data_IF_056126679765
#
_entry.id   IF_056126679765
#
_cell.length_a   1.000
_cell.length_b   1.000
_cell.length_c   1.000
_cell.angle_alpha   90.00
_cell.angle_beta   90.00
_cell.angle_gamma   90.00
#
_symmetry.space_group_name_H-M   'P 1'
#
loop_
_entity.id
_entity.type
_entity.pdbx_description
1 polymer ?
#
# COMPACT_ATOMS: atom_id res chain seq x y z
N UNK A 1 6.94 15.47 -21.11
CA UNK A 1 6.06 17.05 -20.61
C UNK A 1 5.85 17.06 -19.17
N UNK A 2 6.81 17.42 -17.89
CA UNK A 2 6.75 17.73 -17.23
C UNK A 2 5.68 17.21 -16.31
N UNK A 3 4.17 17.79 -16.27
CA UNK A 3 3.20 18.33 -15.64
C UNK A 3 3.94 17.65 -13.99
N UNK A 4 3.78 19.44 -13.09
CA UNK A 4 3.82 18.89 -11.70
C UNK A 4 2.77 18.46 -11.29
N UNK A 5 3.21 17.35 -10.15
CA UNK A 5 2.05 16.52 -10.10
C UNK A 5 0.93 18.04 -8.99
N UNK A 6 -0.05 17.75 -8.62
CA UNK A 6 -1.21 18.46 -8.17
C UNK A 6 -0.38 19.04 -6.78
N UNK A 7 -0.21 18.43 -6.08
CA UNK A 7 -0.07 18.25 -4.79
C UNK A 7 1.46 19.54 -4.86
N UNK A 8 2.08 19.85 -6.33
CA UNK A 8 3.35 20.42 -6.20
C UNK A 8 4.56 20.05 -5.51
N UNK A 9 4.76 19.18 -5.27
CA UNK A 9 5.74 18.32 -4.53
C UNK A 9 6.44 17.48 -5.62
N UNK A 10 7.87 18.06 -5.61
CA UNK A 10 8.55 17.89 -6.74
C UNK A 10 8.91 15.46 -6.87
N UNK A 11 8.58 14.95 -7.78
CA UNK A 11 8.29 13.42 -7.73
C UNK A 11 9.70 13.30 -7.46
N UNK A 12 10.18 11.89 -6.80
CA UNK A 12 11.89 11.31 -6.83
C UNK A 12 11.30 10.33 -7.45
N UNK A 13 12.31 9.34 -7.37
CA UNK A 13 12.66 8.11 -7.55
C UNK A 13 13.31 7.56 -6.01
N UNK A 14 12.14 7.04 -5.28
CA UNK A 14 13.56 7.15 -3.84
C UNK A 14 13.82 5.48 -3.92
N UNK A 15 13.43 4.72 -4.72
CA UNK A 15 13.84 3.25 -4.77
C UNK A 15 14.19 2.39 -5.96
N UNK A 16 15.55 1.72 -6.07
CA UNK A 16 15.53 1.15 -7.24
C UNK A 16 15.19 -0.44 -6.76
N UNK A 17 14.17 -1.01 -7.74
CA UNK A 17 13.30 -2.30 -7.82
C UNK A 17 15.43 -3.24 -7.77
N UNK A 18 15.32 -4.25 -6.65
CA UNK A 18 15.97 -4.93 -7.72
C UNK A 18 15.97 -6.11 -8.34
N UNK A 19 15.92 -6.33 -9.35
CA UNK A 19 15.21 -7.09 -10.57
C UNK A 19 16.16 -8.59 -10.40
N UNK A 20 16.80 -8.81 -9.83
CA UNK A 20 17.73 -9.94 -9.52
C UNK A 20 16.89 -10.85 -8.50
N UNK A 21 16.14 -10.29 -7.68
CA UNK A 21 15.75 -10.91 -6.57
C UNK A 21 14.73 -12.32 -6.53
N UNK A 22 15.52 -13.23 -6.87
CA UNK A 22 15.21 -14.60 -6.71
C UNK A 22 13.78 -14.98 -5.64
N UNK A 23 13.70 -16.38 -6.21
CA UNK A 23 12.45 -16.70 -4.95
C UNK A 23 13.27 -17.03 -3.92
N UNK A 24 12.67 -16.62 -2.60
CA UNK A 24 13.34 -16.29 -1.02
C UNK A 24 12.72 -18.16 -0.86
N UNK A 25 14.44 -18.92 -0.84
CA UNK A 25 13.74 -20.47 0.25
C UNK A 25 13.70 -20.32 1.45
N UNK A 26 12.91 -21.60 1.69
CA UNK A 26 12.73 -21.36 3.30
C UNK A 26 13.62 -20.60 4.00
N UNK A 27 13.15 -19.57 4.44
CA UNK A 27 13.72 -18.44 5.81
C UNK A 27 12.97 -19.36 7.32
N UNK A 28 14.03 -19.58 8.06
CA UNK A 28 14.11 -20.46 8.98
C UNK A 28 13.15 -19.41 10.22
N UNK A 29 13.50 -18.16 10.08
CA UNK A 29 12.88 -16.80 10.71
C UNK A 29 11.96 -15.62 10.09
N UNK A 30 11.23 -15.27 10.73
CA UNK A 30 9.98 -14.35 10.28
C UNK A 30 11.04 -12.89 10.18
N UNK A 31 11.97 -12.73 11.14
CA UNK A 31 13.15 -11.92 10.92
C UNK A 31 13.77 -11.41 9.48
N UNK A 32 14.12 -13.05 8.97
CA UNK A 32 15.04 -13.14 7.94
C UNK A 32 14.09 -12.91 6.83
N UNK A 33 12.77 -13.52 6.91
CA UNK A 33 12.18 -12.85 5.87
C UNK A 33 11.64 -11.18 5.69
N UNK A 34 11.58 -10.74 6.94
CA UNK A 34 11.61 -9.00 6.92
C UNK A 34 12.40 -8.71 6.30
N UNK A 35 13.65 -8.99 6.65
CA UNK A 35 14.78 -8.49 5.87
C UNK A 35 15.10 -8.80 4.71
N UNK A 36 14.69 -9.83 4.35
CA UNK A 36 14.38 -10.17 2.46
C UNK A 36 13.30 -9.25 1.85
N UNK A 37 12.73 -8.67 2.21
CA UNK A 37 11.56 -7.53 1.05
C UNK A 37 12.47 -6.19 1.38
N UNK A 38 13.60 -6.09 2.22
CA UNK A 38 14.73 -4.77 2.53
C UNK A 38 15.69 -5.23 1.38
N UNK A 39 16.06 -6.90 0.58
CA UNK A 39 16.64 -7.07 -0.24
C UNK A 39 15.79 -6.62 -1.91
N UNK A 40 14.19 -6.52 -1.57
CA UNK A 40 14.04 -6.29 -3.15
C UNK A 40 13.85 -4.82 -3.59
N UNK A 41 14.63 -3.78 -2.58
CA UNK A 41 14.47 -2.03 -2.40
C UNK A 41 15.91 -1.27 -2.44
N UNK A 42 16.85 -1.19 -3.23
CA UNK A 42 17.96 -0.39 -2.74
C UNK A 42 17.29 1.18 -2.95
N UNK A 43 17.51 1.70 -1.55
CA UNK A 43 17.02 3.13 -1.34
C UNK A 43 18.25 4.09 -1.97
N UNK A 44 17.65 5.48 -2.74
CA UNK A 44 18.23 6.10 -3.32
C UNK A 44 18.67 7.33 -2.17
N UNK A 45 19.29 7.34 -1.24
CA UNK A 45 19.20 7.90 0.02
C UNK A 45 19.64 9.37 -0.31
N UNK A 46 20.15 9.50 -1.36
CA UNK A 46 20.68 11.35 -1.82
C UNK A 46 19.49 11.59 -2.53
N UNK A 47 18.69 11.13 -2.83
CA UNK A 47 17.29 11.75 -3.42
C UNK A 47 16.47 12.63 -1.92
N UNK A 48 16.78 11.88 -0.76
CA UNK A 48 15.35 12.05 -0.09
C UNK A 48 15.96 12.73 1.41
N UNK A 49 17.46 12.43 1.85
CA UNK A 49 18.39 12.49 2.92
C UNK A 49 18.13 13.75 3.32
N UNK A 50 17.68 14.15 4.28
CA UNK A 50 17.46 15.39 5.21
C UNK A 50 16.25 15.83 4.64
N UNK A 51 15.25 14.91 4.04
CA UNK A 51 14.07 15.71 3.49
C UNK A 51 12.75 14.87 4.23
N UNK A 52 11.52 15.68 4.14
CA UNK A 52 10.27 14.62 4.35
C UNK A 52 9.36 14.36 3.01
N UNK A 53 9.20 12.97 3.31
CA UNK A 53 8.47 12.56 2.06
C UNK A 53 7.18 12.18 2.46
N UNK A 54 6.50 12.03 1.14
CA UNK A 54 5.19 11.27 0.57
C UNK A 54 5.40 10.54 0.18
N UNK A 55 5.34 8.93 0.52
CA UNK A 55 5.80 7.47 0.00
C UNK A 55 3.88 7.24 -0.33
N UNK A 56 3.96 6.71 -1.82
CA UNK A 56 2.85 6.47 -2.46
C UNK A 56 2.46 4.93 -2.45
N UNK A 57 1.42 4.27 -2.05
CA UNK A 57 1.97 2.64 -2.69
C UNK A 57 0.43 2.32 -2.27
N UNK A 58 0.33 1.20 -3.55
CA UNK A 58 -1.12 0.65 -3.68
C UNK A 58 -2.20 0.56 -2.46
N UNK A 59 -1.55 -0.16 -1.22
CA UNK A 59 -2.41 -0.96 -0.50
C UNK A 59 -1.62 -1.65 0.48
N UNK A 60 -2.74 -1.36 1.57
CA UNK A 60 -1.81 -2.13 2.93
C UNK A 60 -2.63 -3.27 2.80
N UNK A 61 -2.53 -4.41 3.31
CA UNK A 61 -2.85 -5.83 3.92
C UNK A 61 -2.49 -5.78 5.04
N UNK A 62 -1.10 -6.49 5.24
CA UNK A 62 -1.03 -6.52 6.57
C UNK A 62 0.19 -5.44 7.43
N UNK A 63 0.42 -4.69 6.83
CA UNK A 63 1.50 -3.89 7.40
C UNK A 63 2.89 -4.12 7.49
N UNK A 64 2.87 -5.77 7.43
CA UNK A 64 4.61 -5.92 7.73
C UNK A 64 5.48 -5.54 6.72
N UNK A 65 5.46 -5.23 5.16
CA UNK A 65 6.17 -4.64 3.81
C UNK A 65 6.08 -3.16 4.24
N UNK A 66 5.34 -2.25 4.90
CA UNK A 66 5.51 -1.01 4.93
C UNK A 66 5.97 -0.73 6.21
N UNK A 67 5.81 -1.27 7.01
CA UNK A 67 7.01 -0.48 8.19
C UNK A 67 8.28 -1.11 8.33
N UNK A 68 8.97 -2.21 7.03
CA UNK A 68 10.06 -2.47 7.10
C UNK A 68 10.64 -1.42 6.33
N UNK A 69 10.12 -0.52 5.22
CA UNK A 69 10.38 0.32 4.47
C UNK A 69 10.42 1.58 4.69
N UNK A 70 9.54 1.97 6.04
CA UNK A 70 9.10 2.82 6.71
C UNK A 70 10.57 2.93 7.79
N UNK A 71 10.86 2.06 8.02
CA UNK A 71 12.40 1.83 8.90
C UNK A 71 13.04 1.93 8.03
N UNK A 72 13.28 1.66 6.86
CA UNK A 72 14.31 1.71 6.12
C UNK A 72 14.47 3.13 5.38
N UNK A 73 13.59 4.11 5.18
CA UNK A 73 14.07 5.18 4.66
C UNK A 73 14.15 6.05 6.08
N UNK A 74 13.83 5.92 7.09
CA UNK A 74 14.21 6.91 8.70
C UNK A 74 15.90 6.58 8.72
N UNK A 75 15.85 5.15 8.15
CA UNK A 75 17.54 4.35 8.70
C UNK A 75 18.36 5.07 7.55
N UNK A 76 17.56 5.59 6.10
CA UNK A 76 18.47 6.08 5.26
C UNK A 76 18.67 7.79 5.42
N UNK A 77 18.02 8.33 6.55
CA UNK A 77 17.87 9.81 6.75
C UNK A 77 17.12 10.39 6.48
N UNK A 78 15.80 9.70 5.86
CA UNK A 78 14.16 10.80 5.89
C UNK A 78 14.03 11.38 7.01
N UNK A 79 13.49 12.44 7.43
CA UNK A 79 12.86 13.22 8.49
C UNK A 79 11.70 12.97 9.07
N UNK A 80 10.40 13.21 7.65
CA UNK A 80 9.33 12.89 7.85
C UNK A 80 8.88 11.65 6.81
N UNK A 81 8.17 10.72 7.37
CA UNK A 81 7.26 9.79 6.25
C UNK A 81 5.97 9.70 6.20
N UNK A 82 5.53 10.14 5.54
CA UNK A 82 3.83 10.57 5.31
C UNK A 82 3.66 9.25 4.36
N UNK A 83 2.58 8.75 4.56
CA UNK A 83 1.88 7.29 3.84
C UNK A 83 0.65 7.88 3.29
N UNK A 84 0.19 7.59 1.76
CA UNK A 84 -0.60 7.87 1.08
C UNK A 84 -0.81 6.49 0.43
N UNK A 85 -2.19 5.82 0.54
CA UNK A 85 -2.27 4.47 -0.14
C UNK A 85 -3.62 5.12 -1.32
N UNK A 86 -3.44 4.37 -2.32
CA UNK A 86 -4.05 4.41 -3.44
C UNK A 86 -5.63 3.84 -3.24
N UNK A 87 -6.10 2.67 -2.11
CA UNK A 87 -6.79 2.43 -2.28
C UNK A 87 -7.35 2.69 -0.32
N UNK A 88 -8.58 2.47 0.00
CA UNK A 88 -9.50 2.01 0.71
C UNK A 88 -8.78 0.94 1.44
N UNK A 89 -8.71 0.87 2.98
CA UNK A 89 -8.04 -0.39 3.73
C UNK A 89 -9.30 -1.27 3.20
N UNK A 90 -8.51 -2.80 3.11
CA UNK A 90 -8.73 -3.76 3.14
C UNK A 90 -9.28 -4.61 4.56
N UNK A 91 -10.96 -4.64 4.47
CA UNK A 91 -11.36 -5.02 5.80
C UNK A 91 -11.90 -6.41 5.30
N UNK A 92 -11.88 -6.97 4.14
CA UNK A 92 -12.76 -8.28 4.07
C UNK A 92 -11.89 -9.03 3.08
N UNK A 93 -11.40 -10.25 3.28
CA UNK A 93 -11.01 -11.52 2.66
C UNK A 93 -11.71 -11.28 0.98
N UNK A 94 -11.02 -12.17 0.40
CA UNK A 94 -11.69 -11.76 -1.59
C UNK A 94 -12.39 -13.53 -1.93
N UNK A 95 -13.28 -14.06 -1.98
CA UNK A 95 -13.84 -15.11 -2.55
C UNK A 95 -14.20 -14.91 -4.14
N UNK A 96 -13.64 -13.83 -4.57
CA UNK A 96 -13.62 -13.82 -6.11
C UNK A 96 -12.69 -13.86 -6.69
N UNK A 97 -11.27 -14.78 -6.23
CA UNK A 97 -10.53 -14.94 -6.60
C UNK A 97 -9.19 -14.32 -6.84
N UNK A 98 -8.72 -13.12 -6.05
CA UNK A 98 -8.05 -12.45 -5.28
C UNK A 98 -7.22 -13.61 -4.31
N UNK A 99 -5.58 -13.53 -3.83
CA UNK A 99 -5.52 -13.89 -2.89
C UNK A 99 -5.18 -13.17 -1.75
N UNK A 100 -6.64 -12.84 -0.74
CA UNK A 100 -6.34 -11.67 0.04
C UNK A 100 -6.69 -12.51 1.65
N UNK A 101 -5.98 -11.92 2.72
CA UNK A 101 -5.83 -12.85 3.69
C UNK A 101 -6.95 -12.85 5.07
N UNK A 102 -6.91 -13.99 5.65
CA UNK A 102 -8.22 -13.54 6.86
C UNK A 102 -8.75 -12.36 7.27
N UNK A 103 -9.68 -12.23 8.25
CA UNK A 103 -10.13 -10.70 8.29
C UNK A 103 -9.49 -10.57 9.95
N UNK A 104 -8.33 -11.75 10.47
CA UNK A 104 -8.35 -11.20 11.33
C UNK A 104 -6.69 -11.13 11.10
N UNK A 105 -6.42 -11.35 9.88
CA UNK A 105 -4.80 -10.99 9.23
C UNK A 105 -4.92 -9.74 8.61
N UNK A 106 -5.75 -9.31 8.01
CA UNK A 106 -5.82 -7.67 8.27
C UNK A 106 -5.73 -7.06 8.91
N UNK A 107 -4.92 -5.77 8.74
CA UNK A 107 -4.24 -4.94 9.57
C UNK A 107 -5.43 -3.69 9.67
N UNK A 108 -6.32 -3.07 8.81
CA UNK A 108 -7.23 -2.44 9.17
C UNK A 108 -8.28 -2.76 9.85
N UNK A 109 -8.45 -4.05 10.19
CA UNK A 109 -9.70 -4.44 11.00
C UNK A 109 -9.00 -4.59 12.62
N UNK A 110 -7.79 -3.93 12.89
CA UNK A 110 -7.27 -3.88 14.28
C UNK A 110 -7.14 -2.67 14.63
N UNK A 111 -6.73 -1.60 13.51
CA UNK A 111 -5.67 -0.40 13.78
C UNK A 111 -6.42 0.76 12.53
N UNK A 112 -7.02 1.53 13.03
CA UNK A 112 -7.32 2.53 12.11
C UNK A 112 -5.91 3.45 11.00
N UNK A 113 -6.30 4.63 11.02
CA UNK A 113 -5.49 4.65 10.06
C UNK A 113 -4.09 5.59 10.59
N UNK A 114 -4.31 6.70 11.65
CA UNK A 114 -3.65 7.54 13.05
C UNK A 114 -2.96 5.92 13.64
N UNK A 115 -3.57 5.23 14.32
CA UNK A 115 -2.84 3.90 15.09
C UNK A 115 -1.91 3.49 14.31
N UNK A 116 -2.16 2.79 13.23
CA UNK A 116 -1.71 1.95 12.20
C UNK A 116 -0.13 2.92 11.78
N UNK A 117 -0.13 4.45 11.75
CA UNK A 117 0.62 5.31 11.75
C UNK A 117 2.15 5.36 12.66
N UNK A 118 1.06 5.21 13.66
CA UNK A 118 2.05 5.12 15.24
C UNK A 118 2.55 4.10 15.40
N UNK A 119 1.99 2.87 15.26
CA UNK A 119 2.61 1.42 15.29
C UNK A 119 4.06 1.30 14.26
N UNK A 120 3.79 2.00 12.83
CA UNK A 120 4.89 1.61 11.87
C UNK A 120 5.61 2.97 11.60
N UNK A 121 5.81 3.87 13.03
CA UNK A 121 6.54 4.38 12.84
C UNK A 121 6.15 5.97 11.85
N UNK A 122 5.50 6.01 10.81
CA UNK A 122 5.03 6.84 10.26
C UNK A 122 4.53 8.21 10.89
N UNK A 123 4.42 9.66 9.98
CA UNK A 123 4.41 10.91 10.92
C UNK A 123 3.04 10.89 10.38
N UNK A 124 2.53 9.98 9.32
CA UNK A 124 0.75 10.34 8.97
C UNK A 124 0.33 8.99 8.10
N UNK A 125 -0.36 8.70 8.04
CA UNK A 125 -0.64 7.94 7.29
C UNK A 125 -2.49 8.10 6.44
N UNK A 126 -2.82 8.00 5.48
CA UNK A 126 -4.17 8.39 5.02
C UNK A 126 -4.59 7.40 3.71
N UNK A 127 -5.87 6.77 3.77
CA UNK A 127 -6.08 6.09 2.35
C UNK A 127 -7.07 6.56 1.73
N UNK A 128 -6.98 6.34 0.39
CA UNK A 128 -8.13 6.73 -0.05
C UNK A 128 -9.45 6.33 0.05
N UNK A 129 -10.70 6.84 -0.09
CA UNK A 129 -12.26 6.69 0.10
C UNK A 129 -12.77 5.85 -0.94
N UNK A 130 -13.79 4.73 -0.66
CA UNK A 130 -14.58 3.73 -1.48
C UNK A 130 -14.68 4.58 -2.99
N UNK A 131 -15.52 5.98 -2.87
CA UNK A 131 -15.71 6.37 -3.30
C UNK A 131 -14.99 7.50 -4.32
N UNK A 132 -13.90 8.11 -3.49
CA UNK A 132 -13.00 8.57 -4.76
C UNK A 132 -12.44 7.35 -5.27
N UNK A 133 -12.34 6.18 -5.20
CA UNK A 133 -11.51 5.20 -5.83
C UNK A 133 -12.89 4.83 -7.16
N UNK A 134 -13.70 4.79 -6.84
CA UNK A 134 -14.85 4.13 -8.03
C UNK A 134 -15.01 5.30 -8.69
N UNK A 135 -14.72 6.43 -8.45
CA UNK A 135 -14.87 7.80 -8.98
C UNK A 135 -13.99 7.40 -9.91
N UNK A 136 -12.47 7.67 -9.96
CA UNK A 136 -10.92 7.78 -10.62
C UNK A 136 -11.05 6.63 -11.46
N UNK A 137 -11.61 5.12 -11.25
CA UNK A 137 -11.47 4.05 -12.25
C UNK A 137 -12.80 4.52 -13.05
N UNK A 138 -13.86 4.58 -12.92
CA UNK A 138 -14.64 5.42 -13.61
C UNK A 138 -14.69 6.08 -14.82
N UNK A 139 -14.24 7.75 -14.04
CA UNK A 139 -13.69 8.28 -15.33
C UNK A 139 -13.01 8.43 -16.45
N UNK A 140 -11.86 7.06 -16.19
CA UNK A 140 -11.58 7.08 -17.71
C UNK A 140 -12.61 5.87 -18.73
N UNK A 141 -13.01 5.19 -17.50
CA UNK A 141 -13.62 3.86 -18.21
C UNK A 141 -14.31 4.08 -19.38
N UNK A 142 -14.80 3.69 -20.33
CA UNK A 142 -15.64 3.62 -21.68
C UNK A 142 -16.40 2.72 -21.09
N UNK A 143 -16.81 2.28 -19.93
CA UNK A 143 -18.54 2.00 -19.27
C UNK A 143 -19.59 2.00 -20.23
N UNK A 144 -20.04 1.83 -21.17
CA UNK A 144 -21.16 1.70 -21.45
C UNK A 144 -22.45 1.57 -20.14
N UNK A 145 -23.35 2.01 -19.74
CA UNK A 145 -24.15 1.62 -17.95
C UNK A 145 -24.29 0.44 -17.99
N UNK A 146 -24.50 -0.38 -19.26
CA UNK A 146 -24.67 -1.89 -19.71
C UNK A 146 -22.97 -2.67 -18.64
N UNK A 147 -21.90 -2.47 -18.30
CA UNK A 147 -21.11 -2.98 -18.21
C UNK A 147 -20.74 -2.82 -16.37
N UNK A 148 -21.17 -4.28 -16.12
CA UNK A 148 -21.46 -4.37 -14.39
C UNK A 148 -20.25 -3.75 -13.70
N UNK A 149 -20.35 -3.18 -12.75
CA UNK A 149 -19.52 -2.20 -11.99
C UNK A 149 -18.20 -3.08 -11.26
N UNK A 150 -17.68 -1.96 -10.76
CA UNK A 150 -16.27 -2.63 -10.52
C UNK A 150 -16.92 -3.93 -8.89
N UNK A 151 -16.34 -4.55 -8.63
CA UNK A 151 -16.38 -4.87 -7.54
C UNK A 151 -15.44 -4.33 -6.56
N UNK A 152 -16.04 -4.18 -5.05
CA UNK A 152 -15.50 -3.33 -3.75
C UNK A 152 -15.65 -4.24 -2.49
N UNK A 153 -15.55 -5.79 -2.86
CA UNK A 153 -16.12 -6.78 -1.99
C UNK A 153 -14.96 -6.59 -0.47
N UNK A 154 -13.88 -6.73 -1.21
CA UNK A 154 -12.50 -6.68 -0.19
C UNK A 154 -13.02 -5.09 0.95
N UNK A 155 -13.72 -4.36 0.32
CA UNK A 155 -13.18 -3.01 0.68
C UNK A 155 -14.63 -2.67 1.60
N UNK A 156 -15.75 -3.14 1.32
CA UNK A 156 -17.25 -2.78 1.60
C UNK A 156 -17.93 -4.16 2.26
N UNK A 157 -17.34 -5.16 1.93
CA UNK A 157 -18.26 -6.49 2.22
C UNK A 157 -19.42 -6.97 1.49
N UNK A 158 -20.08 -5.53 0.46
CA UNK A 158 -20.83 -6.45 0.10
C UNK A 158 -20.18 -7.04 -1.71
N UNK A 159 -20.07 -8.21 -1.45
CA UNK A 159 -20.14 -9.70 -2.67
C UNK A 159 -20.81 -8.87 -3.88
N UNK A 160 -20.61 -9.23 -5.01
CA UNK A 160 -21.75 -9.49 -6.06
C UNK A 160 -22.20 -10.49 -6.61
N UNK A 161 -22.19 -11.84 -5.65
CA UNK A 161 -22.90 -12.67 -5.26
C UNK A 161 -23.42 -13.57 -3.94
N UNK A 162 -24.11 -14.22 -3.69
CA UNK A 162 -24.34 -14.61 -2.59
C UNK A 162 -23.61 -15.50 -2.30
N UNK A 163 -23.05 -15.77 -0.78
CA UNK A 163 -22.23 -16.68 -0.52
C UNK A 163 -22.76 -17.73 0.85
N UNK A 164 -22.61 -18.95 -0.12
CA UNK A 164 -23.71 -19.92 0.53
C UNK A 164 -22.98 -20.61 1.21
N UNK A 165 -22.22 -20.37 2.41
CA UNK A 165 -21.49 -21.03 3.27
C UNK A 165 -20.46 -20.46 4.66
#
# INVERSE_FOLDING_TARGET
>A
MNELPKSGIAYREIFSKNRYVGRSFIQPSTRLRQLAVLKKFGPLSENFKDKRIVLIDDSIVRGTTIAAIIRMLREAGATEVHIRIASPPLHFPCYMGINIPTKEELIANKLNADQLAEQIGADSLVYLTVENLEFAVRKHANTDEKCGGHCTACLTGKYPVELEW
#
